data_IF_472688139060
#
_entry.id   IF_472688139060
#
_cell.length_a   1.000
_cell.length_b   1.000
_cell.length_c   1.000
_cell.angle_alpha   90.00
_cell.angle_beta   90.00
_cell.angle_gamma   90.00
#
_symmetry.space_group_name_H-M   'P 1'
#
loop_
_entity.id
_entity.type
_entity.pdbx_description
1 polymer ?
#
# COMPACT_ATOMS: atom_id res chain seq x y z
N UNK A 1 -5.44 -14.15 -21.42
CA UNK A 1 -4.94 -12.67 -21.54
C UNK A 1 -4.75 -11.87 -20.09
N UNK A 2 -5.71 -12.22 -19.26
CA UNK A 2 -5.78 -11.50 -17.73
C UNK A 2 -4.25 -11.02 -17.39
N UNK A 3 -3.05 -12.26 -17.30
CA UNK A 3 -1.81 -12.16 -17.05
C UNK A 3 -0.93 -11.34 -17.64
N UNK A 4 -1.26 -11.16 -19.26
CA UNK A 4 -0.22 -10.23 -20.04
C UNK A 4 -0.55 -8.93 -19.45
N UNK A 5 -1.90 -9.01 -19.17
CA UNK A 5 -2.04 -7.26 -18.90
C UNK A 5 -1.80 -7.00 -17.69
N UNK A 6 -1.78 -7.98 -16.48
CA UNK A 6 -1.30 -7.46 -15.53
C UNK A 6 -0.07 -7.69 -15.20
N UNK A 7 0.94 -8.42 -16.10
CA UNK A 7 3.01 -8.49 -16.58
C UNK A 7 3.09 -6.75 -17.04
N UNK A 8 2.03 -6.08 -18.26
CA UNK A 8 2.01 -5.48 -18.58
C UNK A 8 2.00 -4.00 -17.86
N UNK A 9 1.20 -4.09 -16.98
CA UNK A 9 0.22 -2.98 -16.27
C UNK A 9 1.80 -2.88 -15.04
N UNK A 10 1.95 -3.70 -14.67
CA UNK A 10 3.08 -3.67 -13.54
C UNK A 10 4.33 -3.42 -14.20
N UNK A 11 4.58 -4.10 -15.51
CA UNK A 11 5.85 -3.11 -16.30
C UNK A 11 5.95 -1.76 -15.93
N UNK A 12 4.92 -1.27 -16.90
CA UNK A 12 4.68 0.19 -17.07
C UNK A 12 4.88 0.66 -15.90
N UNK A 13 3.84 0.34 -14.70
CA UNK A 13 3.57 1.44 -13.63
C UNK A 13 4.86 1.43 -12.72
N UNK A 14 5.71 0.41 -12.38
CA UNK A 14 7.53 0.46 -12.12
C UNK A 14 8.42 1.34 -12.90
N UNK A 15 8.20 1.61 -14.49
CA UNK A 15 8.74 2.00 -15.48
C UNK A 15 8.75 3.49 -15.20
N UNK A 16 7.02 3.90 -14.57
CA UNK A 16 6.51 5.17 -14.47
C UNK A 16 6.96 5.95 -13.32
N UNK A 17 7.06 4.73 -12.04
CA UNK A 17 7.75 5.25 -10.65
C UNK A 17 9.23 5.27 -10.62
N UNK A 18 9.77 4.82 -11.14
CA UNK A 18 11.32 5.13 -11.00
C UNK A 18 11.82 6.22 -12.25
N UNK A 19 10.71 7.09 -13.20
CA UNK A 19 10.78 7.81 -13.80
C UNK A 19 11.43 9.64 -12.77
N UNK A 20 12.14 10.07 -12.80
CA UNK A 20 12.80 11.31 -12.14
C UNK A 20 11.92 12.24 -11.34
N UNK A 21 11.58 13.12 -12.76
CA UNK A 21 9.80 13.74 -12.41
C UNK A 21 9.13 12.97 -11.75
N UNK A 22 8.65 11.79 -11.48
CA UNK A 22 7.55 10.74 -10.87
C UNK A 22 8.40 10.73 -9.33
N UNK A 23 9.36 10.56 -9.00
CA UNK A 23 9.75 10.17 -7.89
C UNK A 23 10.10 11.57 -6.84
N UNK A 24 10.75 12.93 -7.96
CA UNK A 24 10.49 14.17 -7.09
C UNK A 24 9.48 14.81 -6.82
N UNK A 25 8.00 14.71 -7.60
CA UNK A 25 7.11 16.03 -8.05
C UNK A 25 5.64 15.23 -7.37
N UNK A 26 5.75 13.68 -7.08
CA UNK A 26 4.88 12.32 -6.59
C UNK A 26 5.26 11.57 -5.20
N UNK A 27 6.25 11.11 -5.62
CA UNK A 27 6.55 9.93 -4.78
C UNK A 27 6.92 11.18 -3.42
N UNK A 28 8.42 11.67 -3.62
CA UNK A 28 8.68 12.14 -2.43
C UNK A 28 7.62 13.29 -1.30
N UNK A 29 6.57 13.74 -2.23
CA UNK A 29 5.71 14.47 -1.41
C UNK A 29 4.93 13.84 -0.81
N UNK A 30 4.12 12.50 -1.73
CA UNK A 30 3.55 11.70 -0.61
C UNK A 30 3.91 10.75 0.36
N UNK A 31 5.59 10.29 0.05
CA UNK A 31 6.47 9.96 1.55
C UNK A 31 6.33 10.78 2.43
N UNK A 32 6.53 11.93 2.51
CA UNK A 32 6.68 13.24 3.43
C UNK A 32 5.24 12.94 3.95
N UNK A 33 3.96 13.12 3.28
CA UNK A 33 2.79 13.23 3.91
C UNK A 33 2.36 11.63 4.84
N UNK A 34 2.78 10.80 4.23
CA UNK A 34 3.24 9.12 5.21
C UNK A 34 4.16 9.69 6.33
N UNK A 35 5.30 10.24 6.30
CA UNK A 35 6.17 10.40 7.52
C UNK A 35 4.89 11.37 9.12
N UNK A 36 4.49 12.29 7.82
CA UNK A 36 3.62 13.25 9.32
C UNK A 36 2.48 12.27 9.38
N UNK A 37 1.65 12.09 9.10
CA UNK A 37 0.93 10.98 9.00
C UNK A 37 1.48 9.66 10.57
N UNK A 38 2.54 9.22 10.19
CA UNK A 38 3.18 8.58 11.01
C UNK A 38 3.42 9.25 12.57
N UNK A 39 4.27 10.20 12.14
CA UNK A 39 4.42 11.26 13.13
C UNK A 39 2.68 11.98 14.07
N UNK A 40 2.08 12.06 13.75
CA UNK A 40 0.49 12.41 14.40
C UNK A 40 0.40 10.91 14.91
N UNK A 41 0.05 9.61 14.45
CA UNK A 41 -0.34 8.72 15.13
C UNK A 41 1.09 8.43 16.71
N UNK A 42 2.18 8.68 16.23
CA UNK A 42 3.61 8.53 17.27
C UNK A 42 3.14 9.23 18.60
N UNK A 43 2.87 10.81 18.00
CA UNK A 43 2.05 11.78 19.07
C UNK A 43 1.02 11.54 19.71
N UNK A 44 0.34 10.74 19.70
CA UNK A 44 -1.22 10.16 20.29
C UNK A 44 -0.36 9.46 21.96
N UNK A 45 0.76 8.83 21.78
CA UNK A 45 1.78 8.23 22.94
C UNK A 45 2.94 8.70 23.20
N UNK A 46 4.01 9.84 22.20
CA UNK A 46 5.04 9.96 22.62
C UNK A 46 4.88 11.30 21.56
N UNK A 47 5.15 12.35 22.46
CA UNK A 47 5.04 13.92 21.80
C UNK A 47 6.37 14.45 21.49
N UNK A 48 7.30 13.48 21.79
CA UNK A 48 8.63 13.88 21.27
C UNK A 48 8.62 13.85 20.07
N UNK A 49 7.84 12.72 19.28
CA UNK A 49 8.26 12.54 17.95
C UNK A 49 8.26 13.53 17.05
N UNK A 50 8.17 14.02 15.81
CA UNK A 50 8.38 14.25 14.66
C UNK A 50 8.70 14.41 13.11
N UNK A 51 8.08 15.03 12.29
CA UNK A 51 8.23 14.39 10.74
C UNK A 51 8.99 15.54 10.25
N UNK A 52 10.49 15.35 9.59
CA UNK A 52 11.01 16.61 8.82
C UNK A 52 11.47 15.45 7.45
N UNK A 53 10.84 15.99 6.09
CA UNK A 53 10.49 15.73 5.28
C UNK A 53 10.03 14.06 5.02
N UNK A 54 10.70 13.34 4.44
CA UNK A 54 10.74 11.48 4.70
C UNK A 54 10.98 10.77 6.11
N UNK A 55 11.78 12.11 7.28
CA UNK A 55 12.42 11.58 8.04
C UNK A 55 11.36 11.48 9.13
N UNK A 56 11.14 10.45 10.08
CA UNK A 56 10.80 10.22 11.17
C UNK A 56 11.62 10.13 12.38
N UNK A 57 11.34 11.48 13.38
CA UNK A 57 12.41 11.38 14.56
C UNK A 57 12.13 11.64 16.08
N UNK A 58 12.74 11.49 16.97
CA UNK A 58 12.11 11.33 18.10
C UNK A 58 13.62 12.52 18.94
N UNK A 59 13.03 13.61 19.08
CA UNK A 59 13.88 14.91 20.14
C UNK A 59 14.94 14.08 21.21
N UNK A 60 14.38 13.56 21.70
CA UNK A 60 15.14 13.58 23.06
C UNK A 60 15.92 12.34 23.07
N UNK A 61 15.82 10.95 22.11
CA UNK A 61 16.70 10.15 21.87
C UNK A 61 17.08 10.37 21.19
N UNK A 62 17.06 11.26 19.98
CA UNK A 62 18.14 11.57 18.37
C UNK A 62 17.82 10.27 18.00
N UNK A 63 17.11 9.33 18.03
CA UNK A 63 16.34 8.48 17.24
C UNK A 63 16.24 8.86 15.58
N UNK A 64 15.87 8.38 14.36
CA UNK A 64 15.56 8.59 13.25
C UNK A 64 15.51 8.07 12.36
N UNK A 65 14.61 7.41 11.33
CA UNK A 65 14.24 6.26 10.47
C UNK A 65 13.34 7.27 9.54
N UNK A 66 14.29 6.87 7.81
CA UNK A 66 13.82 7.51 6.97
C UNK A 66 13.11 6.81 6.13
N UNK A 67 12.38 6.90 5.16
CA UNK A 67 11.42 6.04 5.11
C UNK A 67 11.56 6.09 3.85
N UNK A 68 12.20 5.50 2.97
CA UNK A 68 12.94 4.90 1.62
C UNK A 68 11.61 4.49 0.50
N UNK A 69 11.84 4.51 -0.75
CA UNK A 69 11.39 3.75 -1.55
C UNK A 69 11.26 1.95 -1.21
N UNK A 70 10.23 1.66 -0.84
CA UNK A 70 9.68 0.06 -0.84
C UNK A 70 9.44 0.11 1.03
N UNK A 71 9.45 1.21 1.74
CA UNK A 71 8.80 1.43 2.67
C UNK A 71 7.52 2.52 2.91
N UNK A 72 7.07 2.93 1.44
CA UNK A 72 5.94 3.86 1.32
C UNK A 72 5.00 3.23 1.05
N UNK A 73 4.95 2.19 1.06
CA UNK A 73 3.98 1.17 0.46
C UNK A 73 3.18 1.63 -0.84
N UNK A 74 4.39 2.73 -2.11
CA UNK A 74 3.90 2.77 -3.54
C UNK A 74 4.05 1.46 -4.32
N UNK A 75 5.22 0.76 -3.81
CA UNK A 75 5.21 -0.72 -4.54
C UNK A 75 3.80 -1.60 -4.66
N UNK A 76 3.36 -2.07 -3.21
CA UNK A 76 2.56 -2.77 -2.63
C UNK A 76 0.81 -2.32 -3.63
N UNK A 77 1.09 -0.90 -4.01
CA UNK A 77 -0.16 0.00 -4.29
C UNK A 77 -0.04 -0.36 -5.88
N UNK A 78 1.37 -0.50 -6.55
CA UNK A 78 1.10 -0.86 -8.03
C UNK A 78 1.32 -2.21 -8.09
N UNK A 79 1.12 -3.37 -7.46
CA UNK A 79 0.76 -4.71 -7.13
C UNK A 79 -0.55 -4.59 -7.74
N UNK A 80 -0.94 -4.06 -6.63
CA UNK A 80 -2.82 -4.63 -6.57
C UNK A 80 -3.69 -3.10 -7.17
N UNK A 81 -2.30 -2.37 -8.00
CA UNK A 81 -3.77 -1.22 -9.15
C UNK A 81 -3.47 -2.35 -10.31
N UNK A 82 -2.12 -2.87 -11.06
CA UNK A 82 -1.66 -3.56 -11.78
C UNK A 82 -2.80 -5.35 -11.60
N UNK A 83 -2.86 -6.01 -10.56
CA UNK A 83 -4.10 -6.91 -10.35
C UNK A 83 -5.83 -6.24 -10.47
N UNK A 84 -5.78 -5.37 -10.19
CA UNK A 84 -7.32 -5.04 -10.37
C UNK A 84 -7.44 -4.31 -11.98
N UNK A 85 -6.72 -4.08 -12.44
CA UNK A 85 -6.65 -3.60 -13.88
C UNK A 85 -6.29 -4.94 -15.12
N UNK A 86 -6.08 -6.10 -14.52
CA UNK A 86 -5.99 -7.11 -15.54
C UNK A 86 -7.20 -8.03 -14.93
N UNK A 87 -8.06 -7.32 -13.63
CA UNK A 87 -9.23 -8.32 -13.42
C UNK A 87 -10.38 -7.96 -14.61
N UNK A 88 -11.35 -8.89 -15.15
CA UNK A 88 -12.71 -8.41 -15.76
C UNK A 88 -13.61 -7.98 -14.99
N UNK A 89 -13.84 -6.65 -14.55
CA UNK A 89 -14.95 -6.01 -13.63
C UNK A 89 -14.93 -4.98 -14.49
N UNK A 90 -16.67 -4.24 -13.80
CA UNK A 90 -16.33 -2.80 -14.08
C UNK A 90 -15.81 -1.99 -13.74
N UNK A 91 -15.80 -0.82 -13.99
CA UNK A 91 -15.23 0.49 -13.84
C UNK A 91 -15.31 0.73 -12.63
N UNK A 92 -16.82 0.78 -11.86
CA UNK A 92 -17.23 1.57 -10.90
C UNK A 92 -16.15 0.48 -9.04
N UNK A 93 -16.31 -1.04 -9.56
CA UNK A 93 -15.61 -1.90 -9.18
C UNK A 93 -14.48 -1.96 -8.70
N UNK A 94 -13.49 -1.37 -9.71
CA UNK A 94 -11.99 -1.22 -9.53
C UNK A 94 -11.49 0.29 -9.12
N UNK A 95 -12.79 1.07 -9.12
CA UNK A 95 -12.19 2.21 -8.97
C UNK A 95 -12.40 2.02 -7.21
N UNK A 96 -13.64 1.28 -6.59
CA UNK A 96 -13.70 1.31 -5.32
C UNK A 96 -12.80 0.23 -4.33
N UNK A 97 -12.34 -0.83 -5.64
CA UNK A 97 -11.21 -1.78 -5.00
C UNK A 97 -9.73 -0.87 -4.91
N UNK A 98 -9.52 -0.19 -5.92
CA UNK A 98 -8.48 0.98 -5.87
C UNK A 98 -8.23 1.62 -4.62
N UNK A 99 -9.30 2.27 -4.41
CA UNK A 99 -9.76 3.47 -3.13
C UNK A 99 -9.60 2.44 -1.92
N UNK A 100 -10.20 1.35 -1.50
CA UNK A 100 -10.23 0.48 -0.32
C UNK A 100 -8.63 -0.41 0.01
N UNK A 101 -8.35 -0.54 -1.59
CA UNK A 101 -6.85 -0.86 -0.94
C UNK A 101 -5.62 -0.21 -1.08
N UNK A 102 -5.87 1.16 -1.55
CA UNK A 102 -5.00 2.08 -1.36
C UNK A 102 -5.22 2.65 0.67
N UNK A 103 -6.35 2.44 0.79
CA UNK A 103 -6.65 3.04 2.63
C UNK A 103 -5.84 2.06 3.25
N UNK A 104 -6.42 0.68 2.90
CA UNK A 104 -6.27 -0.43 3.61
C UNK A 104 -4.52 -0.77 3.86
N UNK A 105 -4.22 -0.64 2.22
CA UNK A 105 -2.11 -1.04 2.74
C UNK A 105 -1.39 0.34 3.51
N UNK A 106 -2.25 1.45 3.36
CA UNK A 106 -1.21 3.24 3.92
C UNK A 106 -1.92 2.85 5.24
N UNK A 107 -3.02 2.29 5.68
CA UNK A 107 -3.00 1.73 7.55
C UNK A 107 -2.04 0.94 8.12
N UNK A 108 -2.04 -0.32 6.84
CA UNK A 108 -0.62 -1.45 7.10
C UNK A 108 0.72 -0.63 7.18
N UNK A 109 0.67 -0.02 6.31
CA UNK A 109 2.47 1.01 6.35
C UNK A 109 2.56 1.93 7.44
N UNK A 110 1.41 2.34 7.86
CA UNK A 110 1.78 3.56 9.01
C UNK A 110 2.27 2.83 10.19
N UNK A 111 1.57 1.64 10.37
CA UNK A 111 1.84 0.58 11.54
C UNK A 111 2.72 0.30 11.55
N UNK A 112 3.72 -0.18 10.60
CA UNK A 112 4.43 -0.81 9.78
C UNK A 112 5.58 0.35 9.97
N UNK A 113 5.69 1.68 9.80
CA UNK A 113 6.58 2.68 10.23
C UNK A 113 6.66 3.03 11.65
N UNK A 114 5.80 3.19 12.25
CA UNK A 114 5.71 3.30 13.73
C UNK A 114 6.40 2.29 14.50
N UNK A 115 5.89 0.56 14.42
CA UNK A 115 5.98 0.14 14.87
C UNK A 115 7.88 -0.43 14.92
N UNK A 116 8.69 -0.06 13.41
CA UNK A 116 9.82 -0.09 13.45
C UNK A 116 10.61 1.01 13.60
N UNK A 117 10.07 2.33 13.81
CA UNK A 117 10.64 3.26 14.56
C UNK A 117 11.22 3.48 16.03
N UNK A 118 9.96 2.67 16.55
CA UNK A 118 10.13 2.12 18.04
C UNK A 118 11.37 0.71 18.33
N UNK A 119 10.93 -0.03 17.15
CA UNK A 119 11.88 -1.47 17.33
C UNK A 119 13.25 -0.89 17.34
N UNK A 120 13.51 -0.29 16.36
CA UNK A 120 14.89 0.66 16.31
C UNK A 120 15.47 1.44 17.63
N UNK A 121 14.86 1.75 18.81
CA UNK A 121 14.75 2.63 19.90
C UNK A 121 15.39 1.50 20.90
N UNK A 122 14.44 0.37 20.83
CA UNK A 122 14.51 -0.75 21.56
C UNK A 122 16.02 -1.70 21.38
N UNK A 123 16.15 -2.05 19.98
CA UNK A 123 16.76 -3.25 19.15
C UNK A 123 16.86 -3.13 18.06
N UNK A 124 18.38 -2.69 17.61
CA UNK A 124 18.79 -2.55 16.64
C UNK A 124 18.67 -3.55 15.49
N UNK A 125 19.04 -4.94 16.23
CA UNK A 125 19.10 -6.79 15.63
C UNK A 125 17.58 -6.99 14.81
N UNK A 126 16.77 -6.92 16.27
CA UNK A 126 15.24 -7.03 15.85
C UNK A 126 14.83 -5.96 15.01
N UNK A 127 15.13 -4.52 14.79
CA UNK A 127 15.25 -4.06 13.64
C UNK A 127 14.82 -4.28 12.29
N UNK A 128 15.92 -4.83 12.53
CA UNK A 128 16.89 -4.83 11.11
C UNK A 128 16.11 -6.63 10.68
N UNK A 129 15.87 -7.25 11.48
CA UNK A 129 14.99 -9.02 11.17
C UNK A 129 13.53 -8.50 10.60
N UNK A 130 13.16 -7.75 11.66
CA UNK A 130 11.26 -7.17 11.35
C UNK A 130 11.30 -6.62 9.89
N UNK A 131 12.36 -5.43 9.59
CA UNK A 131 12.09 -4.55 8.61
C UNK A 131 12.58 -5.60 7.19
N UNK A 132 13.62 -6.53 7.41
CA UNK A 132 13.73 -7.70 6.43
C UNK A 132 13.28 -8.67 5.81
N UNK A 133 12.55 -8.95 7.04
CA UNK A 133 11.79 -10.28 7.04
C UNK A 133 10.63 -10.36 7.00
N UNK A 134 10.02 -9.80 8.50
CA UNK A 134 8.56 -9.52 8.92
C UNK A 134 7.78 -8.59 8.32
N UNK A 135 8.14 -7.37 8.34
CA UNK A 135 7.05 -6.97 7.40
C UNK A 135 7.25 -6.68 5.95
N UNK A 136 8.51 -6.97 5.22
CA UNK A 136 8.36 -7.83 4.29
C UNK A 136 7.32 -8.85 3.07
N UNK A 137 7.30 -9.69 4.22
CA UNK A 137 6.18 -10.67 4.18
C UNK A 137 5.01 -10.20 4.23
N UNK A 138 4.51 -9.32 5.49
CA UNK A 138 3.03 -9.01 5.83
C UNK A 138 2.67 -7.79 4.82
N UNK A 139 3.47 -6.75 4.01
CA UNK A 139 2.79 -5.92 2.93
C UNK A 139 2.94 -6.73 1.80
N UNK A 140 3.44 -7.89 1.33
CA UNK A 140 2.58 -8.75 0.23
C UNK A 140 1.82 -9.54 0.85
N UNK A 141 1.84 -9.80 1.71
CA UNK A 141 0.46 -10.64 2.47
C UNK A 141 -1.02 -9.68 2.54
N UNK A 142 -0.97 -8.50 2.84
CA UNK A 142 -1.58 -7.61 2.77
C UNK A 142 -2.27 -7.45 1.57
N UNK A 143 -1.29 -6.48 0.66
CA UNK A 143 -2.37 -6.80 -0.62
C UNK A 143 -2.37 -7.97 -1.34
N UNK A 144 -2.32 -9.01 -0.93
CA UNK A 144 -3.10 -10.39 -1.40
C UNK A 144 -4.35 -10.09 -1.03
N UNK A 145 -4.36 -10.27 0.49
CA UNK A 145 -5.71 -10.15 0.98
C UNK A 145 -6.78 -9.15 0.65
N UNK A 146 -6.27 -8.08 0.47
CA UNK A 146 -7.00 -6.90 0.05
C UNK A 146 -7.33 -7.38 -1.07
N UNK A 147 -6.84 -7.41 -2.41
CA UNK A 147 -6.94 -8.08 -3.57
C UNK A 147 -8.04 -9.11 -3.57
N UNK A 148 -7.98 -10.24 -2.79
CA UNK A 148 -8.83 -11.35 -2.70
C UNK A 148 -10.12 -10.80 -1.83
N UNK A 149 -10.41 -10.33 -0.99
CA UNK A 149 -11.69 -9.41 -0.77
C UNK A 149 -12.03 -8.86 -1.65
N UNK A 150 -11.23 -7.92 -2.57
CA UNK A 150 -11.97 -7.18 -3.59
C UNK A 150 -12.97 -8.45 -4.55
N UNK A 151 -12.10 -8.94 -4.79
CA UNK A 151 -12.41 -10.42 -6.14
C UNK A 151 -13.73 -10.71 -5.53
N UNK A 152 -13.71 -11.15 -4.23
CA UNK A 152 -15.34 -11.81 -3.50
C UNK A 152 -16.09 -10.35 -3.73
N UNK A 153 -15.65 -9.49 -3.78
CA UNK A 153 -17.17 -8.46 -4.12
C UNK A 153 -17.33 -8.38 -5.26
N UNK A 154 -17.35 -8.54 -6.00
CA UNK A 154 -17.11 -8.59 -7.80
C UNK A 154 -18.59 -9.68 -7.74
N UNK A 155 -20.12 -8.82 -8.66
CA UNK A 155 -21.08 -9.49 -8.71
C UNK A 155 -20.60 -10.86 -9.62
N UNK A 156 -21.27 -12.24 -8.82
CA UNK A 156 -20.18 -13.29 -9.76
C UNK A 156 -21.60 -12.94 -11.32
N UNK A 157 -20.45 -13.49 -12.32
CA UNK A 157 -20.86 -13.26 -13.44
C UNK A 157 -22.03 -14.37 -14.00
N UNK A 158 -23.41 -13.92 -13.35
CA UNK A 158 -24.60 -15.32 -13.86
C UNK A 158 -25.83 -14.47 -13.20
N UNK A 159 -25.87 -13.29 -12.40
CA UNK A 159 -27.17 -12.94 -11.84
C UNK A 159 -27.39 -12.08 -13.20
N UNK A 160 -28.03 -12.21 -14.37
CA UNK A 160 -28.38 -11.53 -14.97
C UNK A 160 -29.94 -11.69 -15.29
N UNK A 161 -30.77 -11.29 -14.42
CA UNK A 161 -32.39 -11.14 -14.31
C UNK A 161 -33.24 -11.78 -15.98
N UNK A 162 -32.78 -11.32 -16.77
CA UNK A 162 -33.21 -10.90 -18.12
C UNK A 162 -32.76 -12.75 -18.78
N UNK A 163 -31.73 -12.91 -18.23
CA UNK A 163 -31.77 -14.85 -18.89
C UNK A 163 -32.56 -15.71 -18.30
N UNK A 164 -33.79 -15.43 -17.56
CA UNK A 164 -34.71 -16.09 -17.12
C UNK A 164 -35.83 -16.15 -17.71
N UNK A 165 -36.21 -14.53 -18.10
CA UNK A 165 -37.42 -14.30 -18.94
C UNK A 165 -38.21 -14.66 -20.27
N UNK A 166 -36.92 -15.88 -20.85
CA UNK A 166 -36.69 -16.09 -21.77
C UNK A 166 -37.69 -17.76 -22.52
N UNK A 167 -37.21 -18.76 -21.19
CA UNK A 167 -38.30 -20.07 -20.87
C UNK A 167 -39.75 -20.06 -20.32
N UNK A 168 -40.38 -19.56 -20.75
CA UNK A 168 -42.21 -19.33 -20.61
C UNK A 168 -42.33 -20.36 -22.04
N UNK A 169 -43.21 -21.43 -21.63
CA UNK A 169 -43.50 -22.49 -22.97
C UNK A 169 -44.74 -21.73 -23.48
#
# INVERSE_FOLDING_TARGET
>A
MPLIVFVIALLALFAIELMEPVQIWVIQPFTAAIAKVSAVVSQTFDSTVHAQGIVLGNIETGAAVSIQPGCNGVEAMIVLLAAILATPAGWKHKLIGIGLGFLAIQIVNVIRIVSLFYLLQWDPVWFEWAHLYLWQALIMLDGLIVYLLWVRMLPMVGDDPSSRAGDSP
#
